data_IF_834725773504
#
_entry.id   IF_834725773504
#
_cell.length_a   1.000
_cell.length_b   1.000
_cell.length_c   1.000
_cell.angle_alpha   90.00
_cell.angle_beta   90.00
_cell.angle_gamma   90.00
#
_symmetry.space_group_name_H-M   'P 1'
#
loop_
_entity.id
_entity.type
_entity.pdbx_description
1 polymer ?
#
# COMPACT_ATOMS: atom_id res chain seq x y z
N UNK A 1 38.16 -24.51 -3.88
CA UNK A 1 37.52 -23.35 -3.28
C UNK A 1 36.12 -23.86 -3.02
N UNK A 2 35.34 -24.26 -2.40
CA UNK A 2 34.12 -24.52 -2.04
C UNK A 2 33.44 -23.02 -1.03
N UNK A 3 32.45 -22.62 -2.34
CA UNK A 3 31.27 -21.59 -1.56
C UNK A 3 30.74 -21.74 -1.31
N UNK A 4 30.70 -21.89 0.57
CA UNK A 4 29.41 -22.44 1.60
C UNK A 4 28.39 -21.56 0.99
N UNK A 5 27.35 -22.59 0.29
CA UNK A 5 25.47 -22.19 0.58
C UNK A 5 25.27 -21.84 1.33
N UNK A 6 24.94 -20.38 1.19
CA UNK A 6 24.43 -19.55 1.77
C UNK A 6 22.72 -20.18 2.42
N UNK A 7 22.29 -21.11 2.90
CA UNK A 7 21.16 -21.07 3.84
C UNK A 7 20.28 -20.11 3.73
N UNK A 8 19.05 -19.82 2.55
CA UNK A 8 18.26 -18.83 3.09
C UNK A 8 17.55 -19.42 4.61
N UNK A 9 17.14 -17.90 5.17
CA UNK A 9 16.61 -18.82 6.38
C UNK A 9 15.02 -19.22 6.03
N UNK A 10 14.54 -20.51 6.67
CA UNK A 10 13.22 -20.42 6.52
C UNK A 10 12.40 -19.85 6.98
N UNK A 11 11.48 -18.72 6.26
CA UNK A 11 10.76 -18.14 6.89
C UNK A 11 9.59 -19.06 7.55
N UNK A 12 9.79 -19.16 8.99
CA UNK A 12 8.59 -20.24 9.54
C UNK A 12 7.22 -19.45 9.28
N UNK A 13 6.02 -20.20 8.63
CA UNK A 13 5.01 -19.53 8.39
C UNK A 13 4.16 -19.39 9.70
N UNK A 14 4.48 -18.76 10.38
CA UNK A 14 3.68 -18.06 11.55
C UNK A 14 2.78 -17.18 10.85
N UNK A 15 1.27 -16.96 10.58
CA UNK A 15 0.43 -15.93 10.27
C UNK A 15 0.75 -15.65 11.26
N UNK A 16 1.29 -13.49 10.73
CA UNK A 16 1.66 -12.90 11.74
C UNK A 16 0.23 -12.81 12.64
N UNK A 17 0.35 -12.14 13.71
CA UNK A 17 -1.06 -12.08 14.36
C UNK A 17 -1.81 -10.93 14.07
N UNK A 18 -0.59 -9.93 13.25
CA UNK A 18 -1.53 -8.73 12.75
C UNK A 18 -1.88 -9.06 11.45
N UNK A 19 -2.08 -9.95 10.81
CA UNK A 19 -2.92 -10.37 9.83
C UNK A 19 -4.10 -11.11 10.26
N UNK A 20 -3.93 -12.18 11.60
CA UNK A 20 -5.29 -12.11 11.87
C UNK A 20 -6.17 -11.19 12.94
N UNK A 21 -5.37 -10.11 13.02
CA UNK A 21 -6.32 -9.15 13.80
C UNK A 21 -7.19 -8.34 12.46
N UNK A 22 -6.19 -8.35 11.62
CA UNK A 22 -6.91 -7.49 10.60
C UNK A 22 -8.17 -8.33 9.64
N UNK A 23 -8.30 -9.82 9.73
CA UNK A 23 -9.09 -10.56 9.13
C UNK A 23 -10.44 -10.42 10.20
N UNK A 24 -10.59 -10.80 11.66
CA UNK A 24 -11.45 -10.22 12.57
C UNK A 24 -11.70 -9.04 12.44
N UNK A 25 -11.10 -7.87 12.48
CA UNK A 25 -11.65 -6.68 11.73
C UNK A 25 -12.69 -6.13 10.91
N UNK A 26 -12.32 -7.31 9.64
CA UNK A 26 -12.72 -7.64 8.26
C UNK A 26 -14.05 -8.05 8.71
N UNK A 27 -14.06 -9.14 9.42
CA UNK A 27 -14.98 -9.88 9.74
C UNK A 27 -16.30 -9.15 11.14
N UNK A 28 -15.77 -8.41 11.67
CA UNK A 28 -16.76 -7.40 13.06
C UNK A 28 -16.84 -6.68 12.07
N UNK A 29 -16.29 -6.18 10.97
CA UNK A 29 -17.21 -4.83 9.94
C UNK A 29 -18.10 -5.68 9.78
N UNK A 30 -18.12 -6.99 8.89
CA UNK A 30 -19.62 -7.36 8.55
C UNK A 30 -20.64 -8.04 8.88
N UNK A 31 -20.16 -8.30 10.36
CA UNK A 31 -21.32 -8.27 10.91
C UNK A 31 -22.09 -7.56 12.04
N UNK A 32 -21.84 -6.39 11.72
CA UNK A 32 -22.01 -5.45 12.02
C UNK A 32 -23.60 -4.99 11.16
N UNK A 33 -24.53 -4.51 11.73
CA UNK A 33 -25.94 -4.64 11.28
C UNK A 33 -26.24 -3.54 9.90
N UNK A 34 -26.04 -3.32 8.93
CA UNK A 34 -25.96 -2.40 7.97
C UNK A 34 -26.86 -0.99 7.81
N UNK A 35 -26.27 0.30 8.35
CA UNK A 35 -26.97 0.98 8.03
C UNK A 35 -27.99 1.39 7.29
N UNK A 36 -28.90 1.70 7.46
CA UNK A 36 -30.29 2.33 6.36
C UNK A 36 -29.89 2.53 5.32
N UNK A 37 -29.23 3.66 5.33
CA UNK A 37 -28.14 4.21 3.82
C UNK A 37 -27.12 3.89 3.46
N UNK A 38 -26.87 2.68 3.75
CA UNK A 38 -25.40 2.16 2.97
C UNK A 38 -25.74 0.86 2.35
N UNK A 39 -25.50 1.09 1.11
CA UNK A 39 -25.77 -0.26 0.39
C UNK A 39 -24.68 -1.05 0.65
N UNK A 40 -25.14 -2.44 0.62
CA UNK A 40 -24.30 -3.63 0.50
C UNK A 40 -22.44 -3.76 -0.01
N UNK A 41 -22.50 -3.06 -1.22
CA UNK A 41 -21.58 -2.80 -1.80
C UNK A 41 -20.50 -2.16 -1.22
N UNK A 42 -21.13 -0.68 -0.84
CA UNK A 42 -20.53 -0.18 0.81
C UNK A 42 -19.98 -0.12 1.47
N UNK A 43 -20.77 -1.27 2.20
CA UNK A 43 -20.64 -1.90 3.46
C UNK A 43 -19.59 -2.85 3.59
N UNK A 44 -19.43 -3.72 2.26
CA UNK A 44 -18.32 -4.83 2.19
C UNK A 44 -17.20 -3.54 1.97
N UNK A 45 -16.79 -2.70 1.18
CA UNK A 45 -15.98 -1.80 0.84
C UNK A 45 -15.60 -1.45 2.19
N UNK A 46 -16.44 -0.86 3.44
CA UNK A 46 -15.40 -0.52 4.88
C UNK A 46 -15.10 -1.85 5.50
N UNK A 47 -15.54 -3.00 4.94
CA UNK A 47 -15.04 -3.82 5.74
C UNK A 47 -13.66 -4.55 5.25
N UNK A 48 -13.02 -3.99 3.74
CA UNK A 48 -11.95 -4.30 3.29
C UNK A 48 -11.02 -3.14 3.44
N UNK A 49 -12.01 -1.73 3.68
CA UNK A 49 -11.08 -0.92 4.02
C UNK A 49 -10.36 -1.10 5.94
N UNK A 50 -11.22 -1.12 6.47
CA UNK A 50 -10.83 -2.17 8.00
C UNK A 50 -9.68 -2.96 7.78
N UNK A 51 -10.07 -4.02 7.10
CA UNK A 51 -8.78 -5.08 6.89
C UNK A 51 -7.50 -4.41 6.31
N UNK A 52 -7.25 -3.59 5.38
CA UNK A 52 -6.21 -2.64 4.65
C UNK A 52 -5.82 -1.69 5.92
N UNK A 53 -5.85 -1.11 6.46
CA UNK A 53 -5.31 -0.02 7.61
C UNK A 53 -5.09 -1.02 8.70
N UNK A 54 -5.80 -2.33 9.13
CA UNK A 54 -4.77 -2.88 10.25
C UNK A 54 -3.80 -3.52 9.73
N UNK A 55 -4.07 -4.48 8.69
CA UNK A 55 -2.60 -5.33 7.96
C UNK A 55 -1.19 -3.74 8.08
N UNK A 56 -1.75 -2.45 7.09
CA UNK A 56 -0.82 -1.68 7.07
C UNK A 56 0.01 -1.20 8.24
N UNK A 57 -0.68 -1.02 9.60
CA UNK A 57 -0.61 -0.22 10.57
C UNK A 57 0.62 -1.43 11.36
N UNK A 58 -0.13 -2.61 11.00
CA UNK A 58 0.85 -3.57 11.79
C UNK A 58 2.21 -4.37 10.88
N UNK A 59 1.87 -4.07 9.64
CA UNK A 59 3.25 -4.46 8.68
C UNK A 59 3.35 -5.85 8.43
N UNK A 60 1.95 -6.39 8.95
CA UNK A 60 2.14 -7.72 8.73
C UNK A 60 2.27 -8.43 7.33
N UNK A 61 2.37 -8.25 6.72
CA UNK A 61 2.65 -8.80 5.22
C UNK A 61 3.47 -7.07 4.40
N UNK A 62 4.48 -7.61 3.30
CA UNK A 62 4.46 -6.44 2.52
C UNK A 62 3.22 -5.82 2.09
N UNK A 63 4.03 -4.72 1.70
CA UNK A 63 2.86 -3.68 0.64
C UNK A 63 1.97 -4.61 -1.12
N UNK A 64 3.08 -4.82 -1.80
CA UNK A 64 2.81 -5.44 -2.24
C UNK A 64 1.66 -6.79 -2.56
N UNK A 65 2.00 -8.01 -1.69
CA UNK A 65 1.39 -8.60 -0.97
C UNK A 65 -0.65 -8.08 -0.28
N UNK A 66 -0.45 -7.02 0.31
CA UNK A 66 -1.72 -6.72 0.42
C UNK A 66 -1.83 -6.21 -0.61
N UNK A 67 -1.57 -5.04 -1.30
CA UNK A 67 -2.31 -4.52 -2.52
C UNK A 67 -3.16 -5.89 -3.65
N UNK A 68 -2.60 -7.20 -3.55
CA UNK A 68 -2.84 -8.20 -4.21
C UNK A 68 -4.23 -8.96 -3.60
N UNK A 69 -3.67 -8.95 -2.01
CA UNK A 69 -4.96 -9.34 -1.28
C UNK A 69 -6.55 -8.95 -1.38
N UNK A 70 -6.05 -6.99 -1.04
CA UNK A 70 -7.09 -6.30 -0.98
C UNK A 70 -7.95 -6.42 -2.56
N UNK A 71 -7.24 -6.23 -3.63
CA UNK A 71 -7.81 -6.78 -4.96
C UNK A 71 -8.36 -8.11 -5.20
N UNK A 72 -7.84 -9.10 -4.33
CA UNK A 72 -8.92 -10.12 -4.52
C UNK A 72 -10.12 -10.33 -3.39
N UNK A 73 -10.27 -9.58 -2.36
CA UNK A 73 -10.96 -9.20 -1.43
C UNK A 73 -11.92 -8.49 -2.21
N UNK A 74 -11.66 -7.58 -3.16
CA UNK A 74 -12.63 -6.48 -3.62
C UNK A 74 -13.20 -7.85 -4.92
N UNK A 75 -12.50 -7.97 -5.62
CA UNK A 75 -12.96 -8.97 -6.62
C UNK A 75 -14.23 -9.97 -6.19
N UNK A 76 -14.46 -10.63 -4.79
CA UNK A 76 -14.65 -11.43 -4.24
C UNK A 76 -15.78 -10.79 -3.85
N UNK A 77 -15.51 -9.86 -2.35
CA UNK A 77 -16.57 -9.43 -1.90
C UNK A 77 -17.55 -8.10 -2.50
N UNK A 78 -16.95 -7.09 -3.27
CA UNK A 78 -17.74 -6.41 -4.50
C UNK A 78 -18.33 -7.50 -5.01
N UNK A 79 -17.72 -8.08 -5.94
CA UNK A 79 -17.84 -8.89 -7.48
C UNK A 79 -19.11 -9.48 -6.61
N UNK A 80 -19.93 -9.95 -5.32
CA UNK A 80 -20.70 -10.55 -4.87
C UNK A 80 -21.69 -9.82 -4.58
N UNK A 81 -21.65 -8.84 -4.05
CA UNK A 81 -22.64 -7.47 -3.95
C UNK A 81 -23.66 -7.54 -4.97
N UNK A 82 -24.49 -7.05 -4.52
CA UNK A 82 -26.10 -6.84 -5.33
C UNK A 82 -25.21 -5.03 -5.95
N UNK A 83 -25.71 -4.78 -7.13
CA UNK A 83 -25.52 -3.63 -7.96
C UNK A 83 -26.51 -2.34 -7.70
N UNK A 84 -26.25 -1.10 -7.39
CA UNK A 84 -27.03 -0.12 -6.85
C UNK A 84 -28.29 -0.31 -7.36
N UNK A 85 -28.32 -0.29 -8.82
CA UNK A 85 -29.42 -0.16 -9.95
C UNK A 85 -30.24 -0.83 -10.31
N UNK A 86 -29.70 -2.24 -9.52
CA UNK A 86 -30.92 -3.48 -9.63
C UNK A 86 -30.08 -4.21 -8.44
N UNK A 87 -31.19 -4.51 -7.38
CA UNK A 87 -30.67 -5.81 -6.38
C UNK A 87 -30.52 -7.40 -6.72
N UNK A 88 -31.20 -7.76 -7.67
CA UNK A 88 -31.45 -9.10 -8.31
C UNK A 88 -30.03 -9.10 -8.96
N UNK A 89 -29.32 -8.41 -9.42
CA UNK A 89 -27.62 -8.34 -10.54
C UNK A 89 -26.95 -7.88 -9.34
N UNK A 90 -25.80 -8.88 -9.76
CA UNK A 90 -24.73 -8.89 -8.78
C UNK A 90 -23.20 -8.19 -9.75
N UNK A 91 -22.69 -6.92 -9.05
CA UNK A 91 -21.25 -6.59 -9.91
C UNK A 91 -20.61 -7.54 -10.69
N UNK A 92 -20.20 -8.36 -10.27
CA UNK A 92 -19.44 -9.41 -10.97
C UNK A 92 -17.82 -9.19 -10.77
N UNK A 93 -17.55 -10.27 -10.19
CA UNK A 93 -16.04 -9.94 -10.18
C UNK A 93 -14.97 -9.21 -11.36
N UNK A 94 -15.19 -9.34 -12.50
CA UNK A 94 -14.71 -8.43 -13.85
C UNK A 94 -14.74 -7.40 -13.35
N UNK A 95 -16.05 -6.87 -13.05
CA UNK A 95 -16.45 -5.06 -12.72
C UNK A 95 -15.89 -5.09 -11.57
N UNK A 96 -15.74 -5.81 -10.68
CA UNK A 96 -15.42 -5.38 -9.13
C UNK A 96 -13.70 -5.31 -9.36
N UNK A 97 -12.76 -6.01 -9.91
CA UNK A 97 -11.53 -5.76 -10.40
C UNK A 97 -11.40 -4.71 -10.89
N UNK A 98 -12.35 -4.66 -12.37
CA UNK A 98 -12.00 -3.03 -12.73
C UNK A 98 -12.12 -1.44 -11.54
N UNK A 99 -12.74 -1.87 -10.86
CA UNK A 99 -13.07 -0.54 -10.02
C UNK A 99 -11.76 -0.71 -8.87
N UNK A 100 -11.53 -1.96 -8.40
CA UNK A 100 -10.36 -1.96 -8.04
C UNK A 100 -8.71 -1.51 -8.55
N UNK A 101 -8.57 -2.02 -10.01
CA UNK A 101 -7.66 -1.11 -10.45
C UNK A 101 -7.74 0.00 -10.93
N UNK A 102 -9.12 1.05 -10.77
CA UNK A 102 -9.13 2.48 -10.88
C UNK A 102 -8.34 2.83 -9.69
N UNK A 103 -8.03 3.05 -8.61
CA UNK A 103 -6.89 3.21 -8.33
C UNK A 103 -5.61 3.61 -8.69
N UNK A 104 -5.36 2.55 -9.89
CA UNK A 104 -3.96 2.56 -10.07
C UNK A 104 -3.86 3.79 -11.51
N UNK A 105 -5.56 4.33 -11.84
CA UNK A 105 -5.27 5.62 -12.77
C UNK A 105 -5.67 6.72 -12.48
N UNK A 106 -4.72 6.93 -11.18
CA UNK A 106 -5.22 8.45 -10.80
C UNK A 106 -3.82 9.16 -11.13
N UNK A 107 -3.97 10.28 -11.31
CA UNK A 107 -2.68 11.31 -11.76
C UNK A 107 -1.65 11.34 -10.17
N UNK A 108 -2.22 11.32 -9.47
CA UNK A 108 -1.66 11.78 -7.77
C UNK A 108 -0.72 9.92 -8.14
N UNK A 109 -1.54 9.37 -8.19
CA UNK A 109 -0.36 7.74 -8.23
C UNK A 109 0.86 7.54 -9.63
N UNK A 110 0.35 8.51 -10.37
CA UNK A 110 1.19 8.99 -11.68
C UNK A 110 2.28 9.57 -10.97
N UNK A 111 2.23 10.77 -10.61
CA UNK A 111 3.25 11.89 -10.04
C UNK A 111 3.87 11.24 -8.86
N UNK A 112 3.53 10.51 -8.27
CA UNK A 112 4.14 9.52 -7.06
C UNK A 112 5.49 8.96 -7.94
N UNK A 113 4.31 8.19 -8.60
CA UNK A 113 5.38 6.94 -9.06
C UNK A 113 6.87 7.64 -10.33
N UNK A 114 6.43 8.81 -10.61
CA UNK A 114 7.47 9.40 -11.86
C UNK A 114 8.54 9.88 -10.59
N UNK A 115 8.11 10.40 -9.36
CA UNK A 115 9.17 10.74 -8.46
C UNK A 115 10.19 10.09 -7.71
N UNK A 116 8.93 8.46 -7.71
CA UNK A 116 10.06 7.36 -7.79
C UNK A 116 11.31 6.82 -8.56
N UNK A 117 10.51 7.12 -9.77
CA UNK A 117 11.55 6.73 -10.76
C UNK A 117 12.79 7.68 -10.87
N UNK A 118 12.58 8.99 -10.38
CA UNK A 118 13.53 9.99 -10.83
C UNK A 118 14.29 9.82 -9.63
N UNK A 119 13.79 9.86 -8.21
CA UNK A 119 14.33 9.51 -6.95
C UNK A 119 15.36 8.27 -7.46
N UNK A 120 14.90 6.92 -7.90
CA UNK A 120 16.06 5.92 -8.16
C UNK A 120 17.16 6.28 -9.57
N UNK A 121 16.77 7.00 -10.53
CA UNK A 121 18.05 7.21 -11.10
C UNK A 121 18.69 8.47 -10.73
N UNK A 122 18.44 9.05 -9.47
CA UNK A 122 19.57 9.96 -8.52
C UNK A 122 20.40 9.00 -8.07
N UNK A 123 19.66 7.76 -7.03
CA UNK A 123 20.23 7.34 -6.59
C UNK A 123 21.22 6.65 -7.28
N UNK A 124 20.93 5.82 -8.27
CA UNK A 124 21.35 4.83 -9.26
C UNK A 124 23.02 6.10 -10.06
N UNK A 125 22.55 7.02 -10.32
CA UNK A 125 23.68 8.22 -10.95
C UNK A 125 24.52 8.53 -10.00
N UNK A 126 24.27 8.49 -8.47
CA UNK A 126 25.30 8.70 -7.59
C UNK A 126 24.78 10.92 -7.51
N UNK A 127 23.99 10.93 -8.03
CA UNK A 127 23.70 12.25 -8.14
C UNK A 127 23.29 13.18 -7.10
N UNK A 128 22.33 12.20 -5.87
CA UNK A 128 22.07 12.49 -4.54
C UNK A 128 23.54 12.90 -3.40
N UNK A 129 24.62 11.86 -3.84
CA UNK A 129 25.98 11.84 -3.55
C UNK A 129 26.56 13.60 -3.70
N UNK A 130 26.35 13.49 -5.13
CA UNK A 130 27.00 14.93 -5.49
C UNK A 130 26.64 16.30 -5.11
N UNK A 131 24.91 15.95 -5.17
CA UNK A 131 24.57 17.16 -5.17
C UNK A 131 24.46 17.63 -3.28
N UNK A 132 24.78 16.76 -2.07
CA UNK A 132 24.84 16.62 -1.11
C UNK A 132 26.64 17.31 -0.55
N UNK A 133 27.14 16.97 -1.20
CA UNK A 133 28.80 17.15 -1.34
C UNK A 133 28.92 18.61 -1.67
N UNK A 134 28.77 19.11 -3.18
CA UNK A 134 28.66 20.29 -3.33
C UNK A 134 27.77 21.53 -2.48
N UNK A 135 26.60 20.98 -1.82
CA UNK A 135 26.19 21.83 -0.84
C UNK A 135 27.09 21.69 0.79
N UNK A 136 27.63 20.95 1.32
CA UNK A 136 28.30 20.49 1.90
C UNK A 136 29.63 21.58 1.88
N UNK A 137 30.43 21.58 1.23
CA UNK A 137 31.38 22.09 0.56
C UNK A 137 31.11 23.78 0.41
N UNK A 138 29.99 24.40 0.43
CA UNK A 138 29.59 25.66 -0.28
C UNK A 138 29.23 25.99 1.39
N UNK A 139 28.48 25.40 1.90
CA UNK A 139 27.60 25.91 3.39
C UNK A 139 28.93 25.76 4.50
N UNK A 140 29.97 25.03 4.44
CA UNK A 140 31.14 25.26 5.26
C UNK A 140 30.62 24.11 6.85
N UNK A 141 31.95 24.00 7.46
CA UNK A 141 31.37 23.46 8.34
C UNK A 141 30.50 23.55 9.72
N UNK A 142 30.03 24.46 9.41
CA UNK A 142 29.34 24.73 10.83
C UNK A 142 27.78 24.31 10.67
N UNK A 143 27.88 23.66 12.00
CA UNK A 143 26.50 22.83 12.31
C UNK A 143 25.06 23.87 12.06
N UNK A 144 24.80 24.52 12.42
CA UNK A 144 23.66 25.36 11.86
C UNK A 144 23.76 25.70 10.37
N UNK A 145 24.64 25.94 9.69
CA UNK A 145 24.58 26.34 8.38
C UNK A 145 24.06 24.94 7.22
N UNK A 146 24.89 24.00 7.82
CA UNK A 146 24.59 22.43 7.39
C UNK A 146 23.25 22.06 7.80
N UNK A 147 22.54 22.49 9.08
CA UNK A 147 21.15 22.17 9.25
C UNK A 147 20.32 22.63 7.88
N UNK A 148 20.49 24.31 7.90
CA UNK A 148 20.28 25.56 6.51
C UNK A 148 20.03 25.35 5.40
N UNK A 149 21.24 24.39 4.93
CA UNK A 149 21.67 23.72 3.62
C UNK A 149 21.28 22.65 3.28
N UNK A 150 20.40 22.10 4.75
CA UNK A 150 20.04 20.68 4.24
C UNK A 150 18.56 21.11 4.21
N UNK A 151 18.16 21.73 4.82
CA UNK A 151 16.39 21.90 4.34
C UNK A 151 16.06 22.92 3.35
N UNK A 152 16.90 23.35 2.72
CA UNK A 152 16.74 24.31 1.24
C UNK A 152 17.03 23.22 0.26
N UNK A 153 17.66 22.05 0.47
CA UNK A 153 17.53 21.20 -0.47
C UNK A 153 16.72 19.97 -0.98
N UNK A 154 15.46 20.01 0.80
CA UNK A 154 14.49 19.13 1.05
C UNK A 154 13.17 19.87 -0.02
#
# INVERSE_FOLDING_TARGET
MTTPLTTAPTAKAVLPIGLLIAVLAMVAVLLLPLPADLPVAGHRMLAILAFAVVVWISEAVSYEASAIMITALMAFLIGTAPTLQDPSQLYGSSAAIGLALTGFSNSALALVAGALFIAAAMTHTGLDRRIALVTLTRVGTSTRRILIGAIAVT
#
